data_IF_339491539798
#
_entry.id   IF_339491539798
#
_cell.length_a   1.000
_cell.length_b   1.000
_cell.length_c   1.000
_cell.angle_alpha   90.00
_cell.angle_beta   90.00
_cell.angle_gamma   90.00
#
_symmetry.space_group_name_H-M   'P 1'
#
loop_
_entity.id
_entity.type
_entity.pdbx_description
1 polymer ?
#
# COMPACT_ATOMS: atom_id res chain seq x y z
N UNK A 1 -21.82 -25.87 -12.47
CA UNK A 1 -21.79 -24.17 -12.74
C UNK A 1 -22.08 -23.84 -12.05
N UNK A 2 -20.89 -23.46 -10.90
CA UNK A 2 -20.69 -23.02 -9.81
C UNK A 2 -19.62 -21.66 -9.43
N UNK A 3 -18.47 -22.38 -10.39
CA UNK A 3 -17.16 -21.72 -9.97
C UNK A 3 -16.94 -20.10 -10.70
N UNK A 4 -17.40 -19.78 -11.49
CA UNK A 4 -17.59 -18.42 -11.91
C UNK A 4 -18.20 -17.03 -11.35
N UNK A 5 -19.75 -17.45 -10.40
CA UNK A 5 -19.55 -16.48 -9.27
C UNK A 5 -19.18 -15.81 -8.16
N UNK A 6 -18.24 -16.99 -7.88
CA UNK A 6 -17.22 -16.58 -6.68
C UNK A 6 -16.36 -15.63 -7.05
N UNK A 7 -15.62 -15.89 -8.35
CA UNK A 7 -14.72 -14.99 -8.49
C UNK A 7 -15.13 -13.26 -9.25
N UNK A 8 -16.34 -13.44 -9.47
CA UNK A 8 -17.12 -12.10 -9.88
C UNK A 8 -17.18 -11.72 -8.35
N UNK A 9 -17.55 -12.35 -7.14
CA UNK A 9 -18.00 -11.47 -5.67
C UNK A 9 -16.17 -10.75 -5.38
N UNK A 10 -15.85 -11.84 -5.35
CA UNK A 10 -14.13 -11.27 -5.37
C UNK A 10 -13.37 -9.93 -5.56
N UNK A 11 -13.93 -9.76 -7.08
CA UNK A 11 -13.50 -9.00 -7.97
C UNK A 11 -14.25 -7.34 -7.16
N UNK A 12 -15.76 -7.44 -6.58
CA UNK A 12 -16.34 -6.81 -5.98
C UNK A 12 -15.81 -6.21 -5.19
N UNK A 13 -15.72 -6.97 -4.02
CA UNK A 13 -14.99 -6.62 -2.75
C UNK A 13 -13.44 -5.89 -2.82
N UNK A 14 -12.79 -6.10 -3.38
CA UNK A 14 -11.57 -5.40 -4.19
C UNK A 14 -11.63 -4.09 -3.89
N UNK A 15 -12.84 -3.79 -5.36
CA UNK A 15 -13.39 -2.59 -5.50
C UNK A 15 -13.99 -1.56 -4.55
N UNK A 16 -14.97 -2.76 -4.10
CA UNK A 16 -15.63 -1.77 -2.81
C UNK A 16 -14.55 -1.04 -1.37
N UNK A 17 -13.63 -1.84 -1.06
CA UNK A 17 -13.04 -1.27 -0.35
C UNK A 17 -12.26 0.24 -0.66
N UNK A 18 -12.27 0.60 -1.87
CA UNK A 18 -11.41 1.34 -2.55
C UNK A 18 -12.25 2.40 -2.31
N UNK A 19 -13.90 2.40 -2.09
CA UNK A 19 -14.70 3.69 -2.01
C UNK A 19 -15.05 3.82 -0.57
N UNK A 20 -14.55 3.23 0.58
CA UNK A 20 -14.80 3.76 1.74
C UNK A 20 -14.28 5.20 2.49
N UNK A 21 -12.85 4.97 1.49
CA UNK A 21 -11.53 6.19 1.72
C UNK A 21 -12.18 8.23 2.07
N UNK A 22 -13.97 8.38 1.79
CA UNK A 22 -14.25 9.85 1.89
C UNK A 22 -14.80 10.34 2.86
N UNK A 23 -14.62 9.60 4.42
CA UNK A 23 -15.74 9.94 5.76
C UNK A 23 -14.92 10.50 6.63
N UNK A 24 -13.40 10.22 6.86
CA UNK A 24 -12.68 10.59 8.00
C UNK A 24 -11.92 11.55 8.59
N UNK A 25 -12.01 12.60 7.49
CA UNK A 25 -11.21 13.64 7.81
C UNK A 25 -11.31 15.01 8.71
N UNK A 26 -12.23 14.53 10.21
CA UNK A 26 -12.77 16.01 10.55
C UNK A 26 -11.69 15.89 11.82
N UNK A 27 -11.08 15.38 12.56
CA UNK A 27 -10.54 15.48 13.96
C UNK A 27 -8.88 16.35 13.94
N UNK A 28 -8.62 17.35 13.09
CA UNK A 28 -7.86 18.15 13.61
C UNK A 28 -8.00 19.13 14.30
N UNK A 29 -7.42 18.73 15.29
CA UNK A 29 -7.96 19.74 16.27
C UNK A 29 -6.93 19.82 18.02
N UNK A 30 -6.08 19.00 18.68
CA UNK A 30 -5.57 18.68 19.94
C UNK A 30 -3.87 18.60 19.47
N UNK A 31 -3.58 19.64 19.81
CA UNK A 31 -2.11 20.22 20.29
C UNK A 31 -1.41 19.33 20.41
N UNK A 32 0.25 20.51 19.98
CA UNK A 32 1.66 20.18 20.59
C UNK A 32 2.49 19.02 20.24
N UNK A 33 3.50 19.12 19.67
CA UNK A 33 4.78 18.85 19.71
C UNK A 33 5.73 19.01 18.35
N UNK A 34 5.56 19.13 17.05
CA UNK A 34 6.05 18.78 16.24
C UNK A 34 6.78 19.74 15.36
N UNK A 35 8.50 19.44 15.38
CA UNK A 35 8.94 20.15 14.56
C UNK A 35 8.47 20.25 13.16
N UNK A 36 8.43 21.61 12.42
CA UNK A 36 7.71 22.06 11.32
C UNK A 36 8.31 20.99 10.77
N UNK A 37 7.96 20.05 9.88
CA UNK A 37 8.29 19.55 8.73
C UNK A 37 9.15 20.07 7.41
N UNK A 38 10.21 19.70 7.45
CA UNK A 38 11.15 20.53 6.49
C UNK A 38 10.11 20.60 5.10
N UNK A 39 10.31 21.63 3.89
CA UNK A 39 9.44 21.40 2.73
C UNK A 39 10.53 20.10 1.71
N UNK A 40 11.61 20.09 2.36
CA UNK A 40 12.87 19.13 1.36
C UNK A 40 12.24 17.58 2.03
N UNK A 41 11.89 17.50 3.09
CA UNK A 41 11.43 16.07 3.94
C UNK A 41 10.50 15.42 2.73
N UNK A 42 9.08 16.54 2.94
CA UNK A 42 8.00 16.64 2.61
C UNK A 42 8.33 16.04 0.67
N UNK A 43 9.01 16.80 0.27
CA UNK A 43 9.42 16.58 -1.55
C UNK A 43 9.63 14.61 -1.71
N UNK A 44 10.76 14.36 -0.84
CA UNK A 44 11.15 12.97 -0.50
C UNK A 44 10.02 12.16 -0.64
N UNK A 45 8.22 12.52 0.43
CA UNK A 45 7.55 11.51 0.53
C UNK A 45 6.49 11.82 -0.75
N UNK A 46 6.32 12.96 -0.88
CA UNK A 46 5.25 13.28 -2.20
C UNK A 46 6.04 12.24 -2.96
N UNK A 47 7.33 12.46 -3.62
CA UNK A 47 8.12 11.41 -4.63
C UNK A 47 7.36 9.81 -4.51
N UNK A 48 8.03 9.60 -3.22
CA UNK A 48 7.78 7.98 -2.94
C UNK A 48 6.30 7.88 -2.84
N UNK A 49 4.97 8.90 -2.79
CA UNK A 49 3.45 8.57 -2.83
C UNK A 49 3.44 8.52 -4.42
N UNK A 50 4.20 9.45 -5.15
CA UNK A 50 3.41 9.11 -6.70
C UNK A 50 4.19 8.41 -7.60
N UNK A 51 5.25 7.60 -7.13
CA UNK A 51 5.91 6.38 -7.48
C UNK A 51 4.69 5.30 -6.96
N UNK A 52 4.58 4.84 -5.76
CA UNK A 52 3.82 4.46 -5.38
C UNK A 52 2.31 4.08 -5.91
N UNK A 53 1.53 5.48 -5.96
CA UNK A 53 0.66 5.22 -6.73
C UNK A 53 0.89 4.96 -8.39
N UNK A 54 1.81 4.91 -9.06
CA UNK A 54 2.22 4.85 -10.02
C UNK A 54 2.34 2.90 -10.16
N UNK A 55 3.23 2.66 -9.72
CA UNK A 55 3.10 1.47 -9.12
C UNK A 55 1.48 0.64 -8.94
N UNK A 56 0.51 1.12 -8.27
CA UNK A 56 -0.25 0.43 -7.64
C UNK A 56 -1.10 0.24 -9.06
N UNK A 57 -1.14 1.24 -9.99
CA UNK A 57 -2.20 1.73 -11.26
C UNK A 57 -1.56 0.09 -12.10
N UNK A 58 -0.56 0.35 -12.18
CA UNK A 58 0.15 -0.87 -12.80
C UNK A 58 -0.01 -2.24 -12.30
N UNK A 59 0.10 -2.77 -11.06
CA UNK A 59 -0.49 -3.94 -10.01
C UNK A 59 -1.89 -4.26 -10.52
N UNK A 60 -2.63 -2.99 -10.35
CA UNK A 60 -3.81 -3.18 -10.69
C UNK A 60 -4.37 -3.82 -12.07
N UNK A 61 -3.66 -3.29 -13.24
CA UNK A 61 -3.73 -3.29 -14.37
C UNK A 61 -3.50 -5.00 -14.39
N UNK A 62 -2.20 -5.83 -13.77
CA UNK A 62 -1.44 -6.61 -14.28
C UNK A 62 -2.48 -7.62 -13.54
N UNK A 63 -3.36 -7.55 -12.12
CA UNK A 63 -4.31 -8.44 -11.53
C UNK A 63 -5.54 -8.70 -12.29
N UNK A 64 -6.09 -7.42 -12.75
CA UNK A 64 -7.54 -7.10 -13.61
C UNK A 64 -7.14 -7.93 -15.10
N UNK A 65 -5.80 -8.11 -15.84
CA UNK A 65 -6.10 -8.40 -17.26
C UNK A 65 -5.02 -9.04 -17.54
N UNK A 66 -4.14 -9.84 -16.70
CA UNK A 66 -3.26 -11.14 -16.43
C UNK A 66 -3.63 -12.40 -16.25
N UNK A 67 -5.32 -12.18 -15.58
CA UNK A 67 -6.12 -13.23 -15.09
C UNK A 67 -5.29 -14.32 -13.76
N UNK A 68 -4.87 -13.72 -12.97
CA UNK A 68 -4.62 -14.03 -11.84
C UNK A 68 -3.65 -15.30 -11.76
N UNK A 69 -2.67 -16.00 -12.50
CA UNK A 69 -1.84 -17.02 -12.98
C UNK A 69 -0.44 -16.78 -11.76
N UNK A 70 0.01 -17.75 -11.45
CA UNK A 70 0.72 -17.78 -10.48
C UNK A 70 2.03 -16.63 -10.84
N UNK A 71 2.60 -16.63 -12.00
CA UNK A 71 3.25 -15.79 -12.70
C UNK A 71 3.21 -14.56 -12.60
N UNK A 72 1.68 -14.04 -12.38
CA UNK A 72 1.06 -12.54 -12.17
C UNK A 72 1.41 -11.97 -10.72
N UNK A 73 1.13 -13.18 -10.07
CA UNK A 73 1.46 -12.74 -8.45
C UNK A 73 2.76 -12.19 -8.04
N UNK A 74 3.84 -13.08 -8.78
CA UNK A 74 5.30 -12.76 -8.79
C UNK A 74 5.54 -11.55 -9.24
N UNK A 75 5.32 -11.26 -10.83
CA UNK A 75 5.20 -9.88 -11.00
C UNK A 75 5.01 -8.84 -9.94
N UNK A 76 4.04 -9.19 -9.20
CA UNK A 76 2.88 -8.09 -7.96
C UNK A 76 4.27 -8.07 -7.30
N UNK A 77 4.25 -9.38 -6.81
CA UNK A 77 5.46 -9.28 -5.54
C UNK A 77 6.52 -8.74 -5.49
N UNK A 78 7.37 -8.96 -6.74
CA UNK A 78 8.72 -8.38 -7.00
C UNK A 78 8.15 -6.78 -7.17
N UNK A 79 7.49 -5.99 -7.65
CA UNK A 79 7.29 -4.59 -7.42
C UNK A 79 6.79 -4.09 -6.21
N UNK A 80 5.84 -4.84 -5.52
CA UNK A 80 5.56 -4.42 -4.06
C UNK A 80 7.06 -4.67 -3.37
N UNK A 81 7.90 -5.16 -3.16
CA UNK A 81 9.31 -5.57 -2.98
C UNK A 81 9.96 -4.12 -3.20
N UNK A 82 10.19 -4.20 -4.71
CA UNK A 82 11.02 -3.26 -4.99
C UNK A 82 10.38 -1.71 -4.85
N UNK A 83 9.11 -1.39 -4.36
CA UNK A 83 8.66 -0.42 -3.67
C UNK A 83 8.71 0.27 -2.18
N UNK A 84 8.95 -1.01 -1.28
CA UNK A 84 9.43 -1.59 -0.40
C UNK A 84 10.63 -0.98 0.28
N UNK A 85 11.95 -1.15 -0.55
CA UNK A 85 13.19 -1.09 -0.84
C UNK A 85 13.28 0.37 -1.21
N UNK A 86 12.89 1.30 -2.13
CA UNK A 86 12.81 2.89 -2.36
C UNK A 86 12.12 3.53 -0.85
N UNK A 87 11.20 3.18 -0.48
CA UNK A 87 10.65 3.57 0.75
C UNK A 87 11.90 3.52 2.04
N UNK A 88 12.70 2.65 2.19
CA UNK A 88 13.80 2.22 2.75
C UNK A 88 14.78 3.29 2.55
N UNK A 89 15.04 3.56 1.48
CA UNK A 89 16.19 4.60 0.77
C UNK A 89 15.48 5.76 1.18
N UNK A 90 14.42 5.83 1.27
CA UNK A 90 13.81 7.98 1.49
C UNK A 90 13.87 7.85 2.82
N UNK A 91 13.43 6.71 3.77
CA UNK A 91 13.99 6.86 5.07
C UNK A 91 15.09 7.83 5.95
N UNK A 92 16.48 7.37 4.66
CA UNK A 92 17.28 8.08 5.22
C UNK A 92 17.43 9.24 4.58
N UNK A 93 16.83 9.83 3.86
CA UNK A 93 16.76 10.96 3.02
C UNK A 93 15.73 11.86 3.82
N UNK A 94 14.98 11.96 4.50
CA UNK A 94 14.14 12.49 5.31
C UNK A 94 15.02 12.86 6.81
N UNK A 95 14.53 14.00 7.47
CA UNK A 95 15.11 14.30 8.42
C UNK A 95 14.17 14.19 9.90
N UNK A 96 13.45 14.58 9.88
CA UNK A 96 11.87 14.51 10.76
C UNK A 96 12.20 12.75 11.09
N UNK A 97 12.52 12.41 12.59
CA UNK A 97 11.96 11.37 12.81
C UNK A 97 10.52 11.22 12.60
N UNK A 98 9.31 11.42 13.22
CA UNK A 98 7.70 11.16 13.02
C UNK A 98 7.68 10.97 11.11
N UNK A 99 8.14 11.46 10.23
CA UNK A 99 8.33 11.02 8.88
C UNK A 99 9.33 9.93 8.83
N UNK A 100 10.29 9.54 9.19
CA UNK A 100 10.99 8.25 9.35
C UNK A 100 10.10 6.72 9.44
N UNK A 101 9.77 7.35 10.43
CA UNK A 101 8.61 6.21 11.36
C UNK A 101 7.64 5.60 10.24
N UNK A 102 7.39 6.48 10.13
CA UNK A 102 5.73 6.56 8.98
C UNK A 102 6.61 5.49 7.51
N UNK A 103 7.55 6.21 7.15
CA UNK A 103 8.09 5.77 5.93
C UNK A 103 8.42 4.26 6.28
N UNK A 104 9.13 4.27 7.36
CA UNK A 104 9.61 2.54 7.66
C UNK A 104 8.25 1.70 7.77
N UNK A 105 7.50 1.96 8.67
CA UNK A 105 5.77 0.95 8.65
C UNK A 105 5.22 1.31 7.44
N UNK A 106 5.18 1.88 6.51
CA UNK A 106 4.52 1.84 5.59
C UNK A 106 5.71 0.84 4.07
N UNK A 107 6.95 1.17 4.37
CA UNK A 107 7.61 0.17 3.48
C UNK A 107 7.97 -1.24 4.02
N UNK A 108 7.72 -1.54 5.31
CA UNK A 108 7.27 -2.94 6.01
C UNK A 108 6.06 -3.52 5.43
N UNK A 109 5.06 -3.03 5.60
CA UNK A 109 3.80 -3.39 4.61
C UNK A 109 3.95 -3.50 3.39
N UNK A 110 4.66 -2.83 2.99
CA UNK A 110 4.74 -3.10 1.10
C UNK A 110 5.85 -4.27 1.07
N UNK A 111 6.66 -4.91 1.88
CA UNK A 111 7.63 -5.83 2.19
C UNK A 111 6.46 -7.27 2.70
N UNK A 112 5.70 -6.94 3.67
CA UNK A 112 4.50 -7.99 3.80
C UNK A 112 3.55 -8.19 2.86
N UNK A 113 3.37 -7.05 1.86
CA UNK A 113 2.44 -7.76 0.74
C UNK A 113 3.11 -8.53 -0.50
N UNK A 114 4.16 -8.04 -0.49
CA UNK A 114 5.05 -8.54 -1.51
C UNK A 114 4.96 -10.68 -1.01
N UNK A 115 5.63 -10.45 0.79
CA UNK A 115 5.57 -11.57 0.58
C UNK A 115 4.03 -12.42 0.74
N UNK A 116 2.59 -12.10 0.85
CA UNK A 116 1.29 -12.62 0.58
C UNK A 116 1.53 -12.57 -0.93
N UNK A 117 1.89 -12.32 -1.68
CA UNK A 117 1.58 -12.36 -3.25
C UNK A 117 2.63 -13.20 -3.57
N UNK A 118 3.73 -13.63 -3.15
CA UNK A 118 4.53 -14.54 -3.30
C UNK A 118 3.60 -16.24 -2.37
N UNK A 119 3.46 -16.03 -1.67
CA UNK A 119 2.97 -17.05 -1.37
C UNK A 119 1.35 -17.55 -2.00
N UNK A 120 0.31 -16.26 -2.84
CA UNK A 120 -0.36 -16.31 -3.48
C UNK A 120 0.27 -17.18 -4.58
N UNK A 121 1.63 -16.97 -5.15
CA UNK A 121 1.77 -17.94 -5.98
C UNK A 121 2.34 -19.26 -6.16
N UNK A 122 2.93 -19.39 -5.30
CA UNK A 122 3.50 -20.75 -4.83
C UNK A 122 2.36 -22.08 -4.60
N UNK A 123 1.24 -21.79 -4.35
CA UNK A 123 -0.35 -22.56 -4.29
C UNK A 123 -1.14 -22.55 -5.37
N UNK A 124 -1.06 -23.97 -6.46
CA UNK A 124 -1.78 -23.82 -7.42
C UNK A 124 -3.29 -24.24 -6.80
N UNK A 125 -3.82 -25.03 -5.53
CA UNK A 125 -4.79 -25.18 -5.45
C UNK A 125 -5.60 -24.45 -4.17
N UNK A 126 -4.94 -23.17 -4.06
CA UNK A 126 -6.02 -22.13 -2.79
C UNK A 126 -5.88 -23.26 -1.15
N UNK A 127 -5.21 -24.12 -0.84
CA UNK A 127 -5.21 -24.32 0.58
C UNK A 127 -3.94 -23.69 1.44
N UNK A 128 -3.03 -23.16 1.35
CA UNK A 128 -2.07 -22.29 2.11
C UNK A 128 -2.33 -20.60 1.41
N UNK A 129 -3.43 -20.36 0.64
CA UNK A 129 -3.58 -18.67 -0.25
C UNK A 129 -3.40 -18.07 1.30
N UNK A 130 -2.69 -17.36 1.57
CA UNK A 130 -2.85 -15.73 2.35
C UNK A 130 -4.62 -15.10 2.39
N UNK A 131 -4.64 -15.10 3.67
CA UNK A 131 -6.41 -14.98 3.94
C UNK A 131 -6.46 -13.34 3.58
N UNK A 132 -7.74 -13.74 3.37
CA UNK A 132 -8.56 -11.48 3.20
C UNK A 132 -7.93 -11.02 4.38
N UNK A 133 -8.06 -11.26 5.53
CA UNK A 133 -7.93 -10.96 6.95
C UNK A 133 -5.95 -10.56 7.06
N UNK A 134 -5.50 -11.36 6.06
CA UNK A 134 -4.21 -11.26 5.71
C UNK A 134 -3.76 -9.38 4.89
N UNK A 135 -4.31 -9.79 3.89
CA UNK A 135 -4.68 -8.59 3.20
C UNK A 135 -4.61 -7.48 3.51
N UNK A 136 -5.82 -7.20 4.48
CA UNK A 136 -6.74 -6.34 4.94
C UNK A 136 -5.61 -5.74 5.93
N UNK A 137 -5.48 -6.42 6.75
CA UNK A 137 -4.39 -5.86 7.84
C UNK A 137 -3.16 -5.33 7.24
N UNK A 138 -2.54 -5.66 6.66
CA UNK A 138 -1.28 -4.74 5.51
C UNK A 138 -1.97 -3.78 5.16
N UNK A 139 -3.07 -3.87 4.51
CA UNK A 139 -3.51 -2.67 3.59
C UNK A 139 -3.91 -1.57 4.82
N UNK A 140 -4.59 -2.02 6.30
CA UNK A 140 -4.55 -0.82 7.29
C UNK A 140 -3.51 -0.54 8.19
N UNK A 141 -2.41 -1.05 7.93
CA UNK A 141 -0.85 -0.68 8.32
C UNK A 141 -0.50 0.23 7.48
N UNK A 142 -0.42 -0.14 6.08
CA UNK A 142 0.05 0.96 5.30
C UNK A 142 -0.75 1.97 4.61
N UNK A 143 -1.97 2.15 5.17
CA UNK A 143 -3.22 2.70 5.37
C UNK A 143 -2.80 3.94 6.59
N UNK A 144 -2.35 3.42 7.30
CA UNK A 144 -1.96 4.44 8.53
C UNK A 144 -1.01 5.11 8.54
N UNK A 145 -0.01 4.80 7.90
CA UNK A 145 1.37 5.22 7.71
C UNK A 145 1.16 6.28 6.80
N UNK A 146 0.45 5.71 5.56
CA UNK A 146 -0.04 7.33 4.20
C UNK A 146 -0.31 8.51 4.72
N UNK A 147 -1.38 7.55 5.76
CA UNK A 147 -2.32 8.95 6.15
C UNK A 147 -1.65 9.64 6.91
N UNK A 148 -1.01 9.17 8.18
CA UNK A 148 -0.14 9.99 9.41
C UNK A 148 0.96 10.62 8.14
N UNK A 149 1.54 10.21 6.87
CA UNK A 149 2.57 11.13 6.12
C UNK A 149 2.20 12.01 5.61
N UNK A 150 0.66 12.41 5.33
CA UNK A 150 -0.33 12.89 4.31
C UNK A 150 -0.60 14.48 5.19
N UNK A 151 -1.08 14.30 6.70
CA UNK A 151 -0.74 14.79 7.42
C UNK A 151 0.02 15.72 7.78
N UNK A 152 1.25 15.20 7.89
CA UNK A 152 2.46 15.80 7.77
C UNK A 152 2.86 16.41 6.89
N UNK A 153 2.63 15.95 5.46
CA UNK A 153 2.70 16.42 4.23
C UNK A 153 1.85 16.85 3.21
N UNK A 154 0.91 18.09 3.83
CA UNK A 154 0.15 18.31 2.90
C UNK A 154 -0.12 18.19 1.43
N UNK A 155 0.99 18.45 0.91
CA UNK A 155 0.85 18.41 -1.04
C UNK A 155 0.98 16.61 -1.29
N UNK A 156 1.20 15.82 -0.68
CA UNK A 156 0.98 14.07 0.00
C UNK A 156 0.04 13.91 -1.37
N UNK A 157 0.41 13.09 -2.80
CA UNK A 157 -1.17 12.43 -3.63
C UNK A 157 -1.42 11.16 -2.97
N UNK A 158 -2.94 11.35 -2.86
CA UNK A 158 -3.66 10.39 -2.37
C UNK A 158 -3.43 9.42 -3.48
N UNK A 159 -3.80 7.78 -2.73
CA UNK A 159 -3.63 6.81 -3.66
C UNK A 159 -5.11 7.28 -4.83
N UNK A 160 -4.99 6.53 -5.51
CA UNK A 160 -5.82 6.38 -6.71
C UNK A 160 -6.08 4.74 -7.63
#
# INVERSE_FOLDING_TARGET
MSGQRSRRRWLWVAVAVVVVVVAGGLAWWVTAGRRSVSTADCAVVEDVARQWNANAAAVRDTLLNGGGRPEDYRAVAERQQQMADRMRGAVDSVDAADLKTDLRRWADGAAELAALQTAAAEEPDGQARPSDTDFERVARSMNDAAESLGEQCPAMPSAT
#
